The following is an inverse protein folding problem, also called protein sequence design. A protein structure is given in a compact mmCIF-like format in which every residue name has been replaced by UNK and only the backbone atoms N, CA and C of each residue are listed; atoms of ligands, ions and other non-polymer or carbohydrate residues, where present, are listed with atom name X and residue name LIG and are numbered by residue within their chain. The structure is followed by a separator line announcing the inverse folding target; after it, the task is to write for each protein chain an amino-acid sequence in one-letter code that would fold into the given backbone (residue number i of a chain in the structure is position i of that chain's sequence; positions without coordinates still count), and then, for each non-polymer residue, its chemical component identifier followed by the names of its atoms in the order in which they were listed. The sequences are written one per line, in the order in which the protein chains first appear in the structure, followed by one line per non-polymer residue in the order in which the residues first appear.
data_IF_275253433249
#
_entry.id   IF_275253433249
#
_cell.length_a   1.000
_cell.length_b   1.000
_cell.length_c   1.000
_cell.angle_alpha   90.00
_cell.angle_beta   90.00
_cell.angle_gamma   90.00
#
_symmetry.space_group_name_H-M   'P 1'
#
loop_
_entity.id
_entity.type
_entity.pdbx_description
1 polymer ?
#
# COMPACT_ATOMS: atom_id res chain seq x y z
N UNK A 1 66.13 3.41 -31.01
CA UNK A 1 64.29 3.41 -31.09
C UNK A 1 63.98 2.18 -29.51
N UNK A 2 63.39 2.42 -28.57
CA UNK A 2 63.56 1.81 -27.35
C UNK A 2 61.89 1.56 -27.34
N UNK A 3 62.06 0.30 -27.03
CA UNK A 3 60.68 -0.70 -27.85
C UNK A 3 59.47 -0.44 -26.15
N UNK A 4 59.89 -0.11 -25.28
CA UNK A 4 59.23 0.10 -24.10
C UNK A 4 58.53 1.37 -24.23
N UNK A 5 58.30 2.42 -24.94
CA UNK A 5 57.93 3.14 -24.78
C UNK A 5 56.46 3.41 -25.39
N UNK A 6 56.41 2.61 -26.83
CA UNK A 6 55.08 1.82 -27.20
C UNK A 6 53.85 0.97 -26.99
N UNK A 7 54.98 0.18 -26.16
CA UNK A 7 54.07 -0.83 -25.11
C UNK A 7 53.05 -0.12 -24.27
N UNK A 8 54.29 0.67 -23.29
CA UNK A 8 53.43 1.95 -22.00
C UNK A 8 52.15 2.44 -23.01
N UNK A 9 52.36 2.98 -24.01
CA UNK A 9 51.41 4.34 -24.54
C UNK A 9 50.33 3.03 -24.76
N UNK A 10 50.40 1.82 -25.30
CA UNK A 10 49.73 0.61 -26.08
C UNK A 10 48.55 0.15 -24.65
N UNK A 11 49.42 0.24 -23.69
CA UNK A 11 48.80 -0.47 -22.41
C UNK A 11 47.89 0.63 -21.79
N UNK A 12 48.47 2.16 -21.87
CA UNK A 12 47.25 3.28 -21.13
C UNK A 12 46.23 3.33 -22.01
N UNK A 13 46.48 3.61 -23.64
CA UNK A 13 44.90 3.41 -24.31
C UNK A 13 44.63 2.40 -23.66
N UNK A 14 44.71 1.25 -23.90
CA UNK A 14 43.76 -0.27 -23.65
C UNK A 14 42.81 0.40 -22.63
N UNK A 15 43.64 0.61 -21.63
CA UNK A 15 43.17 1.21 -19.89
C UNK A 15 42.06 2.08 -20.00
N UNK A 16 42.57 3.12 -21.19
CA UNK A 16 41.87 4.75 -21.67
C UNK A 16 39.92 3.72 -22.16
N UNK A 17 40.26 2.57 -22.87
CA UNK A 17 39.06 2.44 -23.67
C UNK A 17 38.83 1.44 -23.00
N UNK A 18 39.20 0.85 -21.76
CA UNK A 18 38.19 -0.36 -20.72
C UNK A 18 37.74 1.05 -19.62
N UNK A 19 38.08 1.64 -19.31
CA UNK A 19 37.45 3.16 -18.23
C UNK A 19 36.16 3.75 -19.28
N UNK A 20 36.40 3.79 -20.45
CA UNK A 20 35.48 4.89 -21.18
C UNK A 20 34.46 3.59 -21.89
N UNK A 21 34.64 2.37 -22.08
CA UNK A 21 33.48 1.29 -22.08
C UNK A 21 32.69 0.93 -20.75
N UNK A 22 33.50 1.14 -19.39
CA UNK A 22 33.01 1.03 -18.51
C UNK A 22 32.12 2.15 -17.69
N UNK A 23 31.93 3.32 -18.01
CA UNK A 23 31.35 4.32 -18.20
C UNK A 23 30.18 4.90 -19.67
N UNK A 24 30.72 4.13 -20.73
CA UNK A 24 29.44 4.05 -21.15
C UNK A 24 28.45 3.02 -21.24
N UNK A 25 28.43 2.01 -20.02
CA UNK A 25 27.50 1.16 -19.59
C UNK A 25 26.86 1.82 -18.60
N UNK A 26 26.38 3.00 -18.19
CA UNK A 26 25.16 3.65 -17.11
C UNK A 26 23.83 3.64 -18.16
N UNK A 27 23.09 2.42 -18.05
CA UNK A 27 21.70 2.23 -18.65
C UNK A 27 21.04 3.12 -17.71
N UNK A 28 20.38 4.55 -17.77
CA UNK A 28 19.78 5.03 -17.07
C UNK A 28 18.95 4.27 -16.50
N UNK A 29 18.59 3.62 -15.71
CA UNK A 29 17.10 3.21 -15.17
C UNK A 29 16.56 4.20 -14.79
N UNK A 30 15.48 4.70 -15.54
CA UNK A 30 14.72 5.60 -15.34
C UNK A 30 13.28 5.05 -14.60
N UNK A 31 13.25 6.05 -13.46
CA UNK A 31 12.50 5.71 -12.33
C UNK A 31 11.38 6.91 -11.90
N UNK A 32 10.21 6.71 -12.16
CA UNK A 32 9.35 7.88 -11.50
C UNK A 32 8.85 7.67 -10.13
N UNK A 33 9.54 7.51 -9.31
CA UNK A 33 8.80 6.89 -7.54
C UNK A 33 8.30 8.59 -7.37
N UNK A 34 6.54 8.13 -7.35
CA UNK A 34 5.39 9.03 -6.34
C UNK A 34 4.88 8.48 -4.79
N UNK A 35 4.91 9.04 -4.39
CA UNK A 35 3.93 8.91 -3.47
C UNK A 35 2.37 9.19 -3.74
N UNK A 36 1.62 7.97 -3.32
CA UNK A 36 0.22 8.40 -3.68
C UNK A 36 -0.70 8.28 -2.52
N UNK A 37 -1.77 8.53 -2.31
CA UNK A 37 -2.66 8.54 -1.23
C UNK A 37 -3.83 7.32 -1.95
N UNK A 38 -4.08 6.55 -1.37
CA UNK A 38 -4.86 5.34 -1.88
C UNK A 38 -6.33 5.88 -1.34
N UNK A 39 -6.54 5.97 0.15
CA UNK A 39 -7.78 6.45 1.10
C UNK A 39 -7.13 7.47 2.51
N UNK A 40 -7.83 8.61 2.41
CA UNK A 40 -7.50 9.72 3.13
C UNK A 40 -8.90 9.72 4.45
N UNK A 41 -9.66 9.19 4.08
CA UNK A 41 -10.55 9.17 4.73
C UNK A 41 -11.60 10.47 4.66
N UNK A 42 -11.16 11.43 4.65
CA UNK A 42 -11.54 12.51 4.31
C UNK A 42 -13.24 12.68 3.72
N UNK A 43 -13.90 14.11 3.83
CA UNK A 43 -14.98 13.70 3.18
C UNK A 43 -14.71 14.44 1.16
N UNK A 44 -13.64 14.93 1.02
CA UNK A 44 -13.09 15.03 -0.05
C UNK A 44 -13.21 13.66 -0.81
N UNK A 45 -12.58 12.87 -0.25
CA UNK A 45 -12.64 11.28 -1.07
C UNK A 45 -13.91 11.01 -1.56
N UNK A 46 -14.76 11.60 -1.48
CA UNK A 46 -15.76 10.85 -2.35
C UNK A 46 -15.97 11.12 -3.53
N UNK A 47 -15.97 10.03 -4.13
CA UNK A 47 -16.09 10.06 -5.82
C UNK A 47 -15.19 9.74 -6.23
N UNK A 48 -13.91 9.42 -5.78
CA UNK A 48 -12.48 9.61 -6.24
C UNK A 48 -12.66 7.59 -6.38
N UNK A 49 -12.11 7.34 -7.80
CA UNK A 49 -12.11 5.59 -8.02
C UNK A 49 -11.68 4.39 -6.74
N UNK A 50 -10.64 5.10 -5.66
CA UNK A 50 -10.53 4.12 -4.96
C UNK A 50 -11.04 4.34 -3.68
N UNK A 51 -11.96 5.28 -3.53
CA UNK A 51 -12.79 5.16 -2.60
C UNK A 51 -13.79 4.07 -1.81
N UNK A 52 -13.84 3.79 -0.90
CA UNK A 52 -14.30 2.57 -0.60
C UNK A 52 -15.26 2.45 0.92
N UNK A 53 -15.89 1.90 1.23
CA UNK A 53 -17.09 1.69 2.70
C UNK A 53 -15.55 0.92 2.96
N UNK A 54 -16.03 0.64 4.41
CA UNK A 54 -15.39 -0.26 5.18
C UNK A 54 -16.38 -1.12 6.08
N UNK A 55 -16.10 -2.78 6.20
CA UNK A 55 -16.59 -3.37 7.31
C UNK A 55 -15.22 -3.71 8.48
N UNK A 56 -16.12 -4.15 9.61
CA UNK A 56 -14.92 -4.98 10.60
C UNK A 56 -15.47 -6.47 10.73
N UNK A 57 -14.37 -6.93 10.64
CA UNK A 57 -14.53 -8.43 10.07
C UNK A 57 -13.60 -9.18 12.16
N UNK A 58 -14.21 -9.22 13.24
CA UNK A 58 -13.61 -9.43 14.35
C UNK A 58 -13.40 -11.19 14.08
N UNK A 59 -12.27 -11.89 14.55
CA UNK A 59 -12.42 -13.38 14.92
C UNK A 59 -13.99 -13.90 15.95
N UNK A 60 -13.51 -15.19 16.19
CA UNK A 60 -14.31 -16.20 16.62
C UNK A 60 -14.91 -14.70 18.54
N UNK A 61 -13.53 -14.55 18.76
CA UNK A 61 -14.06 -14.28 20.42
C UNK A 61 -13.68 -12.21 20.43
N UNK A 62 -15.02 -11.69 19.03
CA UNK A 62 -14.81 -10.20 18.69
C UNK A 62 -16.66 -10.09 18.74
N UNK A 63 -17.00 -11.32 18.87
CA UNK A 63 -18.57 -11.62 18.95
C UNK A 63 -18.96 -11.67 20.33
N UNK A 64 -20.21 -11.29 20.67
CA UNK A 64 -21.13 -11.86 21.40
C UNK A 64 -21.69 -12.59 21.82
N UNK A 65 -22.41 -13.42 22.59
CA UNK A 65 -23.83 -14.94 22.60
C UNK A 65 -24.21 -14.78 21.72
N UNK A 66 -25.07 -13.54 21.03
CA UNK A 66 -25.96 -13.52 20.05
C UNK A 66 -25.34 -13.35 18.58
N UNK A 67 -24.14 -13.20 18.31
CA UNK A 67 -23.29 -12.86 17.07
C UNK A 67 -23.18 -11.27 17.12
N UNK A 68 -23.63 -10.45 18.07
CA UNK A 68 -23.45 -9.21 18.02
C UNK A 68 -21.98 -8.81 17.81
N UNK A 69 -21.36 -7.97 17.12
CA UNK A 69 -19.90 -7.62 16.68
C UNK A 69 -19.39 -6.33 18.13
N UNK A 70 -18.42 -6.89 18.59
CA UNK A 70 -18.04 -6.12 19.83
C UNK A 70 -17.34 -5.01 19.90
N UNK A 71 -17.12 -4.67 18.38
CA UNK A 71 -16.45 -3.55 17.10
C UNK A 71 -17.06 -2.56 16.87
N UNK A 72 -16.40 -1.58 16.77
CA UNK A 72 -17.74 -0.24 15.87
C UNK A 72 -16.13 0.64 14.97
N UNK A 73 -17.01 1.46 13.90
CA UNK A 73 -16.02 1.80 13.35
C UNK A 73 -16.96 3.15 13.09
N UNK A 74 -16.60 4.33 12.78
CA UNK A 74 -17.15 5.62 12.52
C UNK A 74 -16.18 6.52 12.29
N UNK A 75 -16.30 7.11 11.20
CA UNK A 75 -15.38 8.68 10.89
C UNK A 75 -15.16 9.97 11.51
N UNK A 76 -14.12 10.20 12.11
CA UNK A 76 -14.52 11.41 13.44
C UNK A 76 -13.25 12.61 12.91
N UNK A 77 -13.57 13.48 13.29
CA UNK A 77 -12.50 14.81 13.19
C UNK A 77 -11.89 15.12 14.23
N UNK A 78 -10.50 14.19 13.59
CA UNK A 78 -9.37 14.30 13.75
C UNK A 78 -8.02 14.74 12.76
N UNK A 79 -6.92 14.33 13.16
CA UNK A 79 -6.08 14.24 12.50
C UNK A 79 -4.62 14.23 12.74
N UNK A 80 -3.65 13.55 12.51
CA UNK A 80 -2.38 13.54 12.82
C UNK A 80 -1.41 14.90 12.80
N UNK A 81 -1.21 15.53 13.50
CA UNK A 81 -0.69 17.06 14.18
C UNK A 81 0.44 16.77 13.27
N UNK A 82 1.09 15.93 13.14
CA UNK A 82 2.80 16.05 12.47
C UNK A 82 2.15 15.79 10.44
N UNK A 83 0.96 15.26 10.48
CA UNK A 83 0.80 15.85 8.76
C UNK A 83 0.34 16.59 8.07
N UNK A 84 -0.93 16.99 9.21
CA UNK A 84 -1.59 18.56 8.71
C UNK A 84 -0.93 19.79 9.74
N UNK A 85 -0.24 19.66 10.61
CA UNK A 85 0.18 20.68 11.85
C UNK A 85 -1.14 20.93 13.06
N UNK A 86 -1.42 22.33 13.30
CA UNK A 86 -2.38 22.75 13.85
C UNK A 86 -3.76 22.95 12.86
N UNK A 87 -4.11 22.71 11.73
CA UNK A 87 -4.86 23.00 10.75
C UNK A 87 -5.21 24.27 10.89
N UNK A 88 -4.40 24.84 10.49
CA UNK A 88 -4.46 26.70 10.66
C UNK A 88 -5.76 26.99 9.39
N UNK A 89 -5.65 26.18 8.25
CA UNK A 89 -6.89 26.83 7.22
C UNK A 89 -8.03 25.95 7.54
N UNK A 90 -8.22 24.66 8.75
CA UNK A 90 -9.37 24.24 8.82
C UNK A 90 -9.99 23.49 8.09
N UNK A 91 -9.42 22.76 7.13
CA UNK A 91 -9.98 22.07 6.55
C UNK A 91 -10.61 20.66 7.20
N UNK A 92 -11.53 19.98 6.83
CA UNK A 92 -12.46 18.98 7.17
C UNK A 92 -11.73 17.77 7.34
N UNK A 93 -11.04 17.81 8.14
CA UNK A 93 -10.23 16.63 7.97
C UNK A 93 -10.62 15.15 9.28
N UNK A 94 -10.79 14.11 8.12
CA UNK A 94 -11.32 12.98 9.08
C UNK A 94 -10.40 11.73 8.97
N UNK A 95 -10.77 10.59 10.55
CA UNK A 95 -9.75 9.42 10.54
C UNK A 95 -11.18 8.53 10.43
N UNK A 96 -10.76 7.23 10.40
CA UNK A 96 -11.09 5.65 10.50
C UNK A 96 -10.91 5.69 12.08
N UNK A 97 -11.61 5.77 12.82
CA UNK A 97 -12.06 5.50 14.15
C UNK A 97 -12.41 3.77 14.49
N UNK A 98 -11.86 2.87 15.10
CA UNK A 98 -12.19 2.22 15.35
C UNK A 98 -11.95 1.68 16.86
N UNK A 99 -12.79 1.25 17.77
CA UNK A 99 -13.33 0.62 19.13
C UNK A 99 -13.65 -0.37 18.72
N UNK A 100 -13.08 -1.13 20.10
CA UNK A 100 -13.93 -2.53 20.34
C UNK A 100 -12.76 -3.19 21.21
N UNK A 101 -13.39 -4.74 22.15
CA UNK A 101 -12.68 -5.83 22.75
C UNK A 101 -13.44 -7.14 22.20
N UNK A 102 -12.21 -7.77 23.10
CA UNK A 102 -12.17 -9.28 22.19
C UNK A 102 -13.38 -9.57 23.91
N UNK A 103 -13.64 -11.18 24.00
CA UNK A 103 -14.06 -11.70 25.48
C UNK A 103 -12.83 -12.25 26.31
N UNK A 104 -11.94 -12.63 25.35
CA UNK A 104 -10.56 -13.57 25.83
C UNK A 104 -9.54 -13.28 25.57
N UNK A 105 -8.85 -13.24 26.14
CA UNK A 105 -7.10 -13.39 25.73
C UNK A 105 -6.85 -14.48 24.53
N UNK A 106 -5.78 -13.96 24.06
CA UNK A 106 -5.51 -15.06 22.75
C UNK A 106 -4.67 -14.12 21.26
N UNK A 107 -4.44 -14.64 20.46
CA UNK A 107 -4.68 -14.51 19.17
C UNK A 107 -5.86 -14.28 18.44
N UNK A 108 -6.71 -13.33 18.37
CA UNK A 108 -7.78 -12.45 18.29
C UNK A 108 -7.39 -11.70 17.01
N UNK A 109 -8.19 -11.62 15.92
CA UNK A 109 -7.77 -10.24 15.08
C UNK A 109 -9.42 -9.71 14.67
N UNK A 110 -9.19 -8.50 13.86
CA UNK A 110 -10.31 -7.87 13.37
C UNK A 110 -9.97 -7.38 11.85
N UNK A 111 -9.84 -8.00 10.82
CA UNK A 111 -10.05 -7.69 9.66
C UNK A 111 -11.16 -6.70 9.23
N UNK A 112 -10.14 -5.73 8.57
CA UNK A 112 -10.37 -4.14 8.64
C UNK A 112 -10.97 -4.45 6.89
N UNK A 113 -12.07 -4.48 6.57
CA UNK A 113 -11.95 -4.72 5.00
C UNK A 113 -12.98 -3.90 3.95
N UNK A 114 -12.23 -3.22 2.89
CA UNK A 114 -12.94 -2.11 2.17
C UNK A 114 -14.06 -2.80 0.64
N UNK A 115 -15.01 -1.72 0.87
CA UNK A 115 -15.93 -2.70 -0.34
C UNK A 115 -16.70 -1.62 -0.51
N UNK A 116 -17.88 -1.79 -1.15
CA UNK A 116 -19.09 -1.52 -1.79
C UNK A 116 -20.23 -1.56 -1.42
N UNK A 117 -21.41 -0.84 -0.73
CA UNK A 117 -22.16 -0.75 -0.37
C UNK A 117 -22.15 -1.08 1.51
N UNK A 118 -23.80 -1.34 2.18
CA UNK A 118 -23.80 -1.11 3.25
C UNK A 118 -24.20 -2.44 3.41
N UNK A 119 -24.17 -2.77 5.29
CA UNK A 119 -24.79 -3.48 6.12
C UNK A 119 -25.08 -4.96 5.16
N UNK A 120 -26.08 -5.65 4.85
CA UNK A 120 -26.20 -6.72 4.29
C UNK A 120 -26.05 -6.40 2.90
N UNK A 121 -26.08 -5.68 1.98
CA UNK A 121 -25.56 -5.43 0.73
C UNK A 121 -24.12 -5.35 0.66
N UNK A 122 -23.70 -4.84 1.46
CA UNK A 122 -21.60 -5.20 1.37
C UNK A 122 -21.14 -6.48 0.44
N UNK A 123 -20.30 -5.51 -0.35
CA UNK A 123 -19.43 -6.79 -1.14
C UNK A 123 -18.02 -6.08 -0.80
N UNK A 124 -17.17 -6.77 -0.34
CA UNK A 124 -15.80 -6.96 -0.31
C UNK A 124 -15.18 -6.39 -1.84
N UNK A 125 -14.49 -5.81 -2.20
CA UNK A 125 -14.03 -4.66 -3.25
C UNK A 125 -12.54 -4.06 -3.19
N UNK A 126 -11.67 -4.75 -3.16
CA UNK A 126 -10.19 -4.41 -2.80
C UNK A 126 -9.47 -2.70 -3.61
N UNK A 127 -8.88 -2.18 -3.17
CA UNK A 127 -8.57 -0.84 -3.58
C UNK A 127 -7.45 -1.20 -4.35
N UNK A 128 -7.45 -1.27 -5.73
CA UNK A 128 -5.96 -1.20 -6.79
C UNK A 128 -5.39 -0.28 -6.63
N UNK A 129 -3.68 -0.69 -6.32
CA UNK A 129 -2.37 0.01 -5.97
C UNK A 129 -1.29 -0.21 -7.65
N UNK A 130 -1.98 1.56 -7.86
CA UNK A 130 -1.11 1.39 -9.41
C UNK A 130 0.16 1.50 -9.25
N UNK A 131 1.32 0.79 -10.34
CA UNK A 131 2.71 1.37 -10.38
C UNK A 131 2.87 0.10 -10.05
N UNK A 132 4.62 0.10 -9.64
CA UNK A 132 5.09 -0.63 -9.18
C UNK A 132 5.64 -0.38 -8.21
N UNK A 133 4.51 -1.05 -6.86
CA UNK A 133 5.02 -0.64 -5.72
C UNK A 133 5.94 -1.02 -4.78
N UNK A 134 6.97 -0.26 -4.26
CA UNK A 134 8.04 -0.46 -2.86
C UNK A 134 7.45 -0.41 -1.86
N UNK A 135 7.01 0.38 -1.00
CA UNK A 135 5.98 0.30 0.19
C UNK A 135 4.55 0.87 0.30
N UNK A 136 4.14 0.30 1.40
CA UNK A 136 2.45 0.64 1.83
C UNK A 136 3.36 1.78 3.38
N UNK A 137 2.08 3.07 3.52
CA UNK A 137 2.86 3.17 4.29
C UNK A 137 1.34 3.96 5.53
N UNK A 138 0.67 4.26 6.58
CA UNK A 138 -0.27 4.44 7.03
C UNK A 138 -0.22 5.47 8.20
N UNK A 139 -1.12 6.38 8.79
CA UNK A 139 -0.94 6.44 10.17
C UNK A 139 -1.93 6.01 10.52
N UNK A 140 -1.13 6.09 12.23
CA UNK A 140 -2.13 5.06 13.04
C UNK A 140 -1.71 5.95 14.02
N UNK A 141 -2.94 5.59 14.68
CA UNK A 141 -2.82 6.18 16.72
C UNK A 141 -2.76 5.48 17.44
N UNK A 142 -1.68 5.01 18.05
CA UNK A 142 -1.70 4.16 18.86
C UNK A 142 -2.02 4.23 20.49
N UNK A 143 -2.62 3.51 21.20
CA UNK A 143 -3.31 3.72 22.50
C UNK A 143 -2.04 2.77 23.39
N UNK A 144 -0.76 1.81 23.16
CA UNK A 144 0.26 1.66 23.62
C UNK A 144 -0.48 0.15 24.20
N UNK A 145 -1.63 -0.92 23.27
CA UNK A 145 -1.57 -1.79 23.50
C UNK A 145 -0.28 -3.04 22.55
N UNK A 146 -0.16 -4.17 22.95
CA UNK A 146 0.86 -5.41 22.43
C UNK A 146 -0.35 -5.46 21.22
N UNK A 147 -0.65 -5.18 20.37
CA UNK A 147 -1.21 -4.92 19.09
C UNK A 147 -0.25 -5.11 18.11
N UNK A 148 -0.49 -5.62 16.74
CA UNK A 148 0.27 -5.25 15.47
C UNK A 148 -0.74 -5.08 14.57
N UNK A 149 -0.56 -4.70 13.48
CA UNK A 149 -1.20 -4.56 12.06
C UNK A 149 -0.40 -4.79 10.82
N UNK A 150 -1.20 -5.78 9.94
CA UNK A 150 -1.15 -6.57 8.91
C UNK A 150 -2.12 -5.53 7.73
N UNK A 151 -1.20 -5.63 6.74
CA UNK A 151 -2.01 -5.20 5.19
C UNK A 151 -1.76 -6.52 4.36
N UNK A 152 -2.86 -7.02 4.07
CA UNK A 152 -2.94 -8.06 2.88
C UNK A 152 -3.00 -7.55 1.67
N UNK A 153 -1.89 -8.41 0.67
CA UNK A 153 -2.05 -7.24 -0.98
C UNK A 153 -2.11 -8.56 -1.52
N UNK A 154 -2.89 -8.43 -2.90
CA UNK A 154 -3.40 -9.26 -3.93
C UNK A 154 -2.59 -8.91 -4.69
N UNK A 155 -1.59 -10.16 -5.23
CA UNK A 155 -1.35 -9.92 -6.76
C UNK A 155 -1.90 -10.49 -8.24
N UNK A 156 -1.36 -9.76 -9.18
CA UNK A 156 -2.50 -10.59 -10.25
C UNK A 156 -2.83 -11.61 -10.49
N UNK A 157 -2.05 -12.92 -10.06
CA UNK A 157 -2.10 -14.22 -9.97
C UNK A 157 -3.37 -14.84 -8.98
N UNK A 158 -3.62 -13.48 -8.41
CA UNK A 158 -4.67 -13.88 -7.33
C UNK A 158 -3.91 -14.93 -5.78
N UNK A 159 -2.72 -14.44 -5.48
CA UNK A 159 -2.17 -15.20 -4.21
C UNK A 159 -2.38 -13.75 -3.19
N UNK A 160 -2.79 -14.08 -2.08
CA UNK A 160 -2.42 -12.96 -0.97
C UNK A 160 -1.40 -12.91 -0.55
N UNK A 161 -0.94 -11.88 -0.15
CA UNK A 161 0.36 -11.80 0.50
C UNK A 161 0.32 -10.65 1.54
N UNK A 162 1.20 -10.96 2.64
CA UNK A 162 0.88 -10.37 4.66
C UNK A 162 2.06 -9.25 4.14
N UNK A 163 1.98 -8.09 4.57
CA UNK A 163 2.82 -7.03 4.65
C UNK A 163 2.43 -6.79 5.60
N UNK A 164 3.77 -6.68 7.23
CA UNK A 164 3.74 -6.09 8.21
C UNK A 164 4.21 -4.94 9.05
N UNK A 165 2.95 -4.13 9.73
CA UNK A 165 3.67 -2.51 9.56
C UNK A 165 4.34 -3.18 11.25
N UNK A 166 4.20 -3.79 11.88
CA UNK A 166 4.45 -3.80 13.41
C UNK A 166 3.70 -3.67 14.45
N UNK A 167 4.89 -3.70 15.38
CA UNK A 167 3.80 -3.53 16.62
C UNK A 167 2.82 -1.92 16.87
N UNK A 168 2.06 -2.06 17.83
CA UNK A 168 1.22 -0.58 18.13
C UNK A 168 1.42 -0.09 19.33
N UNK A 169 2.33 -0.70 20.10
CA UNK A 169 2.80 0.02 21.42
C UNK A 169 3.60 0.77 21.21
N UNK A 170 3.01 2.31 20.86
CA UNK A 170 3.59 3.28 20.99
C UNK A 170 2.14 4.27 20.93
N UNK A 171 2.40 5.36 21.86
CA UNK A 171 1.45 6.34 22.10
C UNK A 171 0.88 7.28 20.99
N UNK A 172 -0.11 7.93 20.82
CA UNK A 172 0.12 9.12 19.83
C UNK A 172 -0.05 8.71 18.52
N UNK A 173 0.17 9.61 17.38
CA UNK A 173 0.53 9.07 16.03
C UNK A 173 0.95 8.74 15.59
N UNK A 174 1.68 7.90 14.50
CA UNK A 174 3.18 7.43 14.08
C UNK A 174 2.31 6.91 12.60
N UNK A 175 3.60 7.60 12.05
CA UNK A 175 3.34 6.70 10.31
C UNK A 175 4.03 5.67 10.35
N UNK A 176 3.69 4.37 9.79
CA UNK A 176 3.54 2.97 10.18
C UNK A 176 3.95 2.71 7.94
N UNK A 177 5.15 1.99 7.84
CA UNK A 177 5.46 1.76 6.71
C UNK A 177 5.95 0.38 7.02
N UNK A 178 5.11 -0.85 5.84
CA UNK A 178 5.53 -1.51 5.35
C UNK A 178 6.19 -2.02 3.93
N UNK A 179 7.71 -2.72 3.60
CA UNK A 179 7.89 -2.91 2.45
C UNK A 179 7.53 -4.20 2.02
N UNK A 180 7.13 -3.45 0.47
CA UNK A 180 6.95 -4.47 -0.83
C UNK A 180 7.65 -5.58 -1.45
N UNK A 181 8.07 -6.30 -0.84
CA UNK A 181 9.27 -7.67 -0.96
C UNK A 181 9.37 -7.81 -2.54
N UNK A 182 10.49 -7.61 -3.40
CA UNK A 182 10.85 -8.19 -4.53
C UNK A 182 10.19 -8.89 -5.16
N UNK A 183 9.84 -10.26 -4.10
CA UNK A 183 9.19 -11.51 -4.53
C UNK A 183 7.92 -11.45 -4.35
N UNK A 184 7.38 -10.47 -4.33
CA UNK A 184 5.61 -10.25 -5.02
C UNK A 184 5.84 -10.04 -6.20
N UNK A 185 5.38 -10.49 -7.28
CA UNK A 185 5.25 -9.99 -9.15
C UNK A 185 4.46 -9.37 -8.97
N UNK A 186 4.87 -8.07 -10.19
CA UNK A 186 4.08 -6.65 -10.02
C UNK A 186 4.11 -6.56 -11.47
N UNK A 187 5.09 -7.67 -12.24
CA UNK A 187 5.23 -7.38 -13.63
C UNK A 187 5.11 -9.04 -14.28
N UNK A 188 4.63 -8.67 -15.46
CA UNK A 188 4.85 -9.75 -16.47
C UNK A 188 5.16 -9.62 -17.82
N UNK A 189 5.24 -10.85 -18.45
CA UNK A 189 6.21 -10.88 -19.71
C UNK A 189 5.35 -10.37 -20.93
N UNK A 190 4.46 -10.12 -20.80
CA UNK A 190 3.42 -10.37 -22.08
C UNK A 190 2.73 -8.58 -21.22
N UNK A 191 2.33 -8.12 -23.01
CA UNK A 191 1.67 -6.52 -22.67
C UNK A 191 0.45 -6.83 -21.95
N UNK A 192 -0.20 -5.82 -21.52
CA UNK A 192 0.55 -5.09 -20.60
C UNK A 192 1.51 -5.82 -19.14
N UNK A 193 2.55 -4.89 -19.53
CA UNK A 193 3.34 -5.74 -18.47
C UNK A 193 3.73 -5.05 -17.13
N UNK A 194 2.56 -3.80 -16.84
CA UNK A 194 2.95 -3.58 -15.00
C UNK A 194 1.42 -4.53 -14.74
N UNK A 195 1.75 -4.85 -13.53
CA UNK A 195 0.87 -5.74 -13.21
C UNK A 195 0.35 -4.87 -11.54
N UNK A 196 -0.70 -4.59 -11.38
CA UNK A 196 -1.42 -3.57 -9.66
C UNK A 196 -1.32 -4.91 -8.89
N UNK A 197 -0.64 -4.40 -7.84
CA UNK A 197 -1.19 -4.94 -6.86
C UNK A 197 -3.09 -4.43 -6.42
N UNK A 198 -3.10 -5.13 -5.39
CA UNK A 198 -4.91 -4.82 -4.80
C UNK A 198 -4.69 -5.27 -3.49
N UNK A 199 -4.61 -3.80 -2.46
CA UNK A 199 -5.18 -4.10 -1.13
C UNK A 199 -6.37 -4.64 -0.60
N UNK A 200 -6.42 -6.16 -0.20
CA UNK A 200 -6.89 -6.57 0.30
C UNK A 200 -8.32 -6.10 1.62
N UNK A 201 -7.68 -6.16 2.52
CA UNK A 201 -7.63 -5.82 3.98
C UNK A 201 -6.69 -5.39 4.68
N UNK A 202 -7.03 -4.73 5.79
CA UNK A 202 -5.96 -4.78 6.93
C UNK A 202 -6.78 -5.46 7.78
N UNK A 203 -5.57 -6.33 8.91
CA UNK A 203 -5.80 -6.56 9.94
C UNK A 203 -4.64 -6.23 11.58
N UNK A 204 -5.87 -5.81 12.12
CA UNK A 204 -5.15 -5.93 13.34
C UNK A 204 -5.36 -7.10 14.35
N UNK A 205 -4.21 -7.45 14.94
CA UNK A 205 -4.04 -8.77 15.80
C UNK A 205 -3.58 -8.26 17.18
N UNK A 206 -4.37 -8.93 17.64
CA UNK A 206 -3.94 -8.89 19.53
C UNK A 206 -2.48 -10.19 19.62
N UNK A 207 -1.88 -9.87 20.28
CA UNK A 207 -1.22 -10.32 21.15
C UNK A 207 -1.52 -11.67 22.18
N UNK A 208 -0.96 -13.10 22.96
CA UNK A 208 -1.85 -13.60 23.60
C UNK A 208 -2.19 -13.17 25.15
N UNK A 209 -0.83 -12.38 25.56
CA UNK A 209 -0.72 -12.08 26.83
C UNK A 209 -1.76 -10.44 27.35
N UNK A 210 -1.67 -9.76 25.88
CA UNK A 210 -2.46 -8.68 26.37
C UNK A 210 -3.49 -8.27 26.67
N UNK A 211 -3.86 -7.42 27.66
CA UNK A 211 -5.69 -7.17 28.07
C UNK A 211 -6.63 -7.28 27.35
N UNK A 212 -8.28 -7.60 28.13
CA UNK A 212 -9.29 -7.71 26.91
C UNK A 212 -10.16 -6.41 27.22
N UNK A 213 -9.45 -5.38 27.18
CA UNK A 213 -10.11 -3.94 27.59
C UNK A 213 -10.70 -3.60 26.34
N UNK A 214 -11.77 -2.21 26.26
CA UNK A 214 -11.98 -1.41 25.57
C UNK A 214 -10.75 -1.15 24.68
N UNK A 215 -10.31 -1.13 23.33
CA UNK A 215 -8.99 -0.56 22.30
C UNK A 215 -9.56 0.90 21.71
N UNK A 216 -8.94 1.66 21.34
CA UNK A 216 -9.18 2.50 20.78
C UNK A 216 -7.81 2.44 19.56
N UNK A 217 -8.17 2.75 18.77
CA UNK A 217 -7.08 2.99 17.26
C UNK A 217 -7.99 4.03 16.07
N UNK A 218 -7.30 4.61 15.61
CA UNK A 218 -7.54 5.62 14.55
C UNK A 218 -6.33 5.57 13.09
N UNK A 219 -6.72 5.13 12.19
CA UNK A 219 -6.10 5.34 10.90
C UNK A 219 -6.21 6.27 9.89
N UNK A 220 -5.16 6.64 9.73
CA UNK A 220 -5.74 7.88 8.62
C UNK A 220 -4.44 7.42 7.53
N UNK A 221 -4.74 8.19 5.94
CA UNK A 221 -4.03 8.66 5.00
C UNK A 221 -3.16 7.09 4.69
N UNK A 222 -3.85 6.24 3.96
CA UNK A 222 -3.15 4.94 3.40
C UNK A 222 -2.49 5.31 2.55
N UNK A 223 -1.33 5.27 1.95
CA UNK A 223 -0.63 5.91 1.03
C UNK A 223 0.36 4.86 0.68
N UNK A 224 1.16 5.01 -0.42
CA UNK A 224 2.32 3.89 -1.31
C UNK A 224 2.92 5.21 -1.96
N UNK A 225 4.52 4.10 -1.67
CA UNK A 225 5.51 4.93 -2.73
C UNK A 225 5.46 3.77 -3.78
N UNK A 226 5.40 4.56 -4.77
CA UNK A 226 5.35 3.45 -6.02
C UNK A 226 6.10 4.34 -7.30
N UNK A 227 6.28 3.27 -8.15
CA UNK A 227 6.76 3.54 -9.63
C UNK A 227 5.71 3.30 -10.53
N UNK A 228 6.02 4.67 -10.97
CA UNK A 228 4.99 4.99 -12.14
C UNK A 228 5.78 4.99 -13.32
N UNK A 229 6.76 4.64 -13.91
CA UNK A 229 7.60 4.50 -14.56
C UNK A 229 7.29 3.06 -15.95
N UNK A 230 6.98 3.47 -16.86
CA UNK A 230 6.44 2.23 -17.71
C UNK A 230 7.75 2.30 -19.35
N UNK A 231 8.30 1.88 -19.79
CA UNK A 231 9.44 2.31 -20.53
C UNK A 231 8.24 2.13 -21.89
N UNK A 232 8.35 3.12 -22.54
CA UNK A 232 7.44 3.42 -23.91
C UNK A 232 8.18 2.63 -24.95
N UNK A 233 7.50 1.89 -25.56
CA UNK A 233 8.37 1.44 -27.26
C UNK A 233 7.40 1.69 -28.04
N UNK A 234 7.55 1.24 -29.70
CA UNK A 234 7.32 1.63 -30.79
C UNK A 234 5.43 1.19 -30.56
N UNK A 235 4.50 1.69 -30.69
CA UNK A 235 3.38 1.28 -30.74
C UNK A 235 2.52 0.72 -29.29
N UNK A 236 3.43 1.42 -28.25
CA UNK A 236 2.94 1.19 -27.20
C UNK A 236 1.47 1.85 -26.64
N UNK A 237 0.77 2.43 -27.34
CA UNK A 237 0.04 3.33 -27.40
C UNK A 237 -1.30 2.07 -27.72
N UNK A 238 -0.66 0.79 -28.49
CA UNK A 238 -1.78 -0.40 -28.89
C UNK A 238 -2.23 -1.34 -27.53
N UNK A 239 -0.89 -1.45 -26.49
CA UNK A 239 -1.21 -2.01 -25.09
C UNK A 239 -1.72 -1.37 -24.32
N UNK A 240 -2.01 -0.37 -24.49
CA UNK A 240 -2.65 0.52 -23.11
C UNK A 240 -4.20 0.34 -23.24
N UNK A 241 -4.60 0.50 -22.14
CA UNK A 241 -5.96 -0.69 -21.52
C UNK A 241 -7.09 0.38 -21.98
N UNK A 242 -7.11 1.62 -22.05
CA UNK A 242 -8.22 2.61 -22.60
C UNK A 242 -8.19 2.61 -23.80
N UNK A 243 -7.32 2.29 -24.46
CA UNK A 243 -6.66 2.72 -26.24
C UNK A 243 -7.32 1.36 -26.34
N UNK A 244 -7.20 0.12 -26.03
CA UNK A 244 -7.99 -1.00 -26.04
C UNK A 244 -8.98 -1.61 -26.25
N UNK A 245 -9.68 -0.39 -25.28
CA UNK A 245 -11.58 -0.19 -24.53
C UNK A 245 -11.68 0.02 -25.73
N UNK A 246 -11.00 1.33 -26.16
CA UNK A 246 -11.54 2.48 -27.35
C UNK A 246 -11.56 1.57 -28.59
N UNK A 247 -11.11 0.83 -29.10
CA UNK A 247 -10.53 0.15 -30.27
C UNK A 247 -11.75 -0.92 -30.48
N UNK A 248 -11.74 -1.50 -28.92
CA UNK A 248 -12.10 -3.00 -29.45
C UNK A 248 -13.60 -3.22 -28.48
N UNK A 249 -13.66 -2.28 -27.36
CA UNK A 249 -14.85 -2.27 -26.45
C UNK A 249 -16.18 -1.68 -27.04
N UNK A 250 -15.89 -1.59 -27.94
CA UNK A 250 -17.30 -0.93 -29.23
C UNK A 250 -17.65 -2.19 -29.63
N UNK A 251 -17.41 -3.56 -28.98
CA UNK A 251 -17.70 -5.12 -30.11
C UNK A 251 -18.34 -5.84 -29.01
N UNK A 252 -18.72 -5.72 -27.75
CA UNK A 252 -19.94 -6.38 -26.53
C UNK A 252 -21.17 -5.40 -26.73
N UNK A 253 -22.15 -5.18 -27.33
CA UNK A 253 -23.19 -5.03 -26.68
C UNK A 253 -24.69 -6.52 -26.19
#
# INVERSE_FOLDING_TARGET
MKPGSTFFKALLALLLLLVAAAAASGDEITVNVVSRVLQSFDPDEAGHETARNWVLLPSKFGYDAKGNNFWQMRKLDAWPEALYGKNRDKEKLQVLGITGKFSRKGYNYVEIVPGSGEGQNFKPVPIPIPGRVEALDLWVWGANYAYYLEAHVRDFQGIDHVLNFGPLQFAGWKNLRAKVPGSIPQAWKYLPRLRNLELTKLVLWTQPNEKVDEYFIYLDQIKITTDLFESSFDGDELADEDTLRQIWGSAQQ
#
